data_IF_772157542139
#
_entry.id   IF_772157542139
#
_cell.length_a   1.000
_cell.length_b   1.000
_cell.length_c   1.000
_cell.angle_alpha   90.00
_cell.angle_beta   90.00
_cell.angle_gamma   90.00
#
_symmetry.space_group_name_H-M   'P 1'
#
loop_
_entity.id
_entity.type
_entity.pdbx_description
1 polymer ?
#
# COMPACT_ATOMS: atom_id res chain seq x y z
N UNK A 1 -10.85 14.55 35.64
CA UNK A 1 -10.28 13.51 35.92
C UNK A 1 -8.83 14.12 34.87
N UNK A 2 -7.57 14.09 35.58
CA UNK A 2 -6.39 14.43 35.35
C UNK A 2 -5.83 13.77 34.35
N UNK A 3 -6.12 13.84 33.02
CA UNK A 3 -4.99 12.86 32.40
C UNK A 3 -3.84 12.78 33.00
N UNK A 4 -3.15 11.43 33.50
CA UNK A 4 -1.69 11.58 33.80
C UNK A 4 -0.64 11.73 32.55
N UNK A 5 0.16 12.84 32.41
CA UNK A 5 0.91 12.90 30.89
C UNK A 5 1.76 11.41 31.14
N UNK A 6 1.67 11.09 29.59
CA UNK A 6 2.61 10.64 29.32
C UNK A 6 4.37 10.73 28.93
N UNK A 7 4.56 10.62 30.26
CA UNK A 7 6.08 10.19 30.37
C UNK A 7 7.05 9.85 29.62
N UNK A 8 6.91 8.86 28.84
CA UNK A 8 7.38 7.89 28.05
C UNK A 8 7.30 9.03 26.15
N UNK A 9 6.10 9.74 26.44
CA UNK A 9 5.93 10.43 25.01
C UNK A 9 7.04 11.76 24.92
N UNK A 10 6.62 12.37 26.41
CA UNK A 10 7.35 13.48 27.02
C UNK A 10 9.11 13.48 26.52
N UNK A 11 9.73 12.10 27.14
CA UNK A 11 10.62 12.08 26.81
C UNK A 11 11.99 12.00 25.75
N UNK A 12 10.84 11.13 25.24
CA UNK A 12 11.41 10.70 23.50
C UNK A 12 10.88 12.22 22.98
N UNK A 13 10.41 13.24 23.33
CA UNK A 13 9.95 14.57 22.37
C UNK A 13 11.75 15.79 22.72
N UNK A 14 12.26 15.24 23.48
CA UNK A 14 13.69 15.76 24.14
C UNK A 14 14.59 15.79 22.92
N UNK A 15 15.12 16.74 23.39
CA UNK A 15 17.03 16.31 22.50
C UNK A 15 17.84 15.69 23.60
N UNK A 16 18.77 14.90 22.99
CA UNK A 16 20.19 14.38 23.43
C UNK A 16 20.84 15.28 24.51
N UNK A 17 20.71 16.00 25.07
CA UNK A 17 21.63 16.88 25.94
C UNK A 17 20.73 17.10 26.47
N UNK A 18 19.27 17.46 26.72
CA UNK A 18 18.66 17.33 27.69
C UNK A 18 18.23 16.32 28.18
N UNK A 19 18.17 15.13 27.93
CA UNK A 19 18.05 13.89 28.13
C UNK A 19 18.95 13.65 29.26
N UNK A 20 20.06 13.79 28.94
CA UNK A 20 21.46 13.44 29.47
C UNK A 20 21.82 13.77 30.79
N UNK A 21 21.45 15.41 30.59
CA UNK A 21 21.61 16.16 31.80
C UNK A 21 20.15 15.84 32.91
N UNK A 22 18.85 15.90 32.32
CA UNK A 22 18.28 14.87 32.98
C UNK A 22 18.72 13.88 34.18
N UNK A 23 19.25 12.68 33.28
CA UNK A 23 19.47 11.59 33.62
C UNK A 23 20.66 11.57 34.78
N UNK A 24 21.58 12.69 34.16
CA UNK A 24 22.98 12.48 35.07
C UNK A 24 22.32 13.47 36.25
N UNK A 25 21.90 14.34 36.66
CA UNK A 25 21.10 14.40 37.85
C UNK A 25 20.17 13.70 38.42
N UNK A 26 19.38 12.93 37.62
CA UNK A 26 19.18 11.95 38.83
C UNK A 26 19.74 10.84 39.16
N UNK A 27 20.75 10.26 38.19
CA UNK A 27 21.98 9.48 38.98
C UNK A 27 22.87 9.92 40.20
N UNK A 28 22.72 11.67 40.16
CA UNK A 28 23.34 12.23 40.68
C UNK A 28 22.43 11.74 43.01
N UNK A 29 21.18 11.19 42.73
CA UNK A 29 20.15 11.58 43.43
C UNK A 29 20.14 9.88 43.70
N UNK A 30 20.19 8.61 42.83
CA UNK A 30 19.71 7.56 42.85
C UNK A 30 21.50 6.66 42.35
N UNK A 31 21.48 5.96 44.11
CA UNK A 31 23.04 5.35 43.88
C UNK A 31 22.79 3.98 42.99
N UNK A 32 21.94 3.37 42.80
CA UNK A 32 21.80 2.10 41.72
C UNK A 32 21.66 2.58 40.31
N UNK A 33 21.24 3.77 39.90
CA UNK A 33 20.92 4.50 38.54
C UNK A 33 22.88 4.72 38.38
N UNK A 34 22.84 5.22 39.24
CA UNK A 34 24.16 5.66 39.37
C UNK A 34 25.58 4.59 38.70
N UNK A 35 25.55 3.64 39.44
CA UNK A 35 25.96 2.31 39.56
C UNK A 35 25.68 1.33 38.38
N UNK A 36 24.51 1.38 37.66
CA UNK A 36 24.71 1.19 36.47
C UNK A 36 24.93 1.73 35.14
N UNK A 37 24.85 3.23 35.34
CA UNK A 37 25.06 4.03 34.33
C UNK A 37 26.74 3.73 34.11
N UNK A 38 27.33 3.85 35.58
CA UNK A 38 28.97 3.81 35.54
C UNK A 38 29.18 2.14 34.87
N UNK A 39 28.69 1.32 35.19
CA UNK A 39 28.82 -0.07 34.46
C UNK A 39 28.41 0.57 33.31
N UNK A 40 27.87 0.74 32.53
CA UNK A 40 27.36 0.79 31.46
C UNK A 40 28.34 1.64 30.58
N UNK A 41 29.11 2.48 31.17
CA UNK A 41 29.94 3.75 31.09
C UNK A 41 31.52 3.07 31.19
N UNK A 42 31.75 1.96 31.81
CA UNK A 42 33.21 1.16 32.12
C UNK A 42 32.78 0.37 31.25
N UNK A 43 31.44 -0.33 30.48
CA UNK A 43 31.59 -0.78 29.55
C UNK A 43 31.67 0.03 27.97
N UNK A 44 31.78 1.21 27.66
CA UNK A 44 31.29 1.79 27.00
C UNK A 44 32.79 2.21 26.24
N UNK A 45 32.67 1.44 25.19
CA UNK A 45 33.98 1.17 24.58
C UNK A 45 35.33 1.63 24.17
N UNK A 46 36.84 0.90 24.49
CA UNK A 46 37.69 1.72 23.66
C UNK A 46 37.61 2.13 22.65
N UNK A 47 36.93 1.54 21.76
CA UNK A 47 36.79 2.09 20.14
C UNK A 47 36.80 3.15 19.95
N UNK A 48 36.30 3.90 20.24
CA UNK A 48 35.82 5.18 20.24
C UNK A 48 36.87 6.23 19.55
N UNK A 49 37.70 6.46 20.71
CA UNK A 49 38.93 6.78 20.26
C UNK A 49 40.00 6.28 18.81
N UNK A 50 39.40 4.93 19.00
CA UNK A 50 40.53 4.40 18.18
C UNK A 50 39.60 4.52 16.59
N UNK A 51 38.36 4.68 16.57
CA UNK A 51 37.94 4.74 15.12
C UNK A 51 37.85 6.34 15.03
N UNK A 52 38.04 7.33 16.29
CA UNK A 52 38.20 8.66 15.83
C UNK A 52 39.47 8.86 15.19
N UNK A 53 40.81 8.27 15.73
CA UNK A 53 41.80 8.67 14.98
C UNK A 53 42.04 8.11 13.91
N UNK A 54 41.07 6.50 13.34
CA UNK A 54 41.26 5.83 12.04
C UNK A 54 40.38 6.87 11.50
N UNK A 55 39.41 7.38 11.88
CA UNK A 55 38.62 8.33 10.95
C UNK A 55 39.50 9.91 10.30
N UNK A 56 39.99 10.09 11.39
CA UNK A 56 41.18 11.52 11.36
C UNK A 56 42.07 11.32 10.13
N UNK A 57 42.51 9.68 10.23
CA UNK A 57 43.38 9.46 9.04
C UNK A 57 43.70 9.46 7.78
N UNK A 58 41.69 8.67 7.65
CA UNK A 58 41.14 8.70 5.89
C UNK A 58 40.83 9.49 6.09
N UNK A 59 40.11 10.79 7.20
CA UNK A 59 40.18 12.12 6.32
C UNK A 59 41.28 13.10 6.18
N UNK A 60 42.23 12.84 6.58
CA UNK A 60 43.63 13.31 6.02
C UNK A 60 44.56 12.90 4.66
N UNK A 61 44.09 11.84 4.26
CA UNK A 61 44.48 11.42 2.97
C UNK A 61 45.54 10.76 3.05
N UNK A 62 46.04 10.12 4.02
CA UNK A 62 47.56 9.72 4.34
C UNK A 62 47.22 8.94 3.00
N UNK A 63 48.58 8.56 2.58
CA UNK A 63 49.35 7.38 1.73
C UNK A 63 49.24 6.32 1.98
N UNK A 64 49.55 6.08 3.77
CA UNK A 64 49.53 4.84 3.87
C UNK A 64 48.33 3.40 3.91
N UNK A 65 48.33 2.37 3.87
CA UNK A 65 47.48 1.50 3.38
C UNK A 65 47.01 1.58 5.02
N UNK A 66 45.64 1.80 5.49
CA UNK A 66 45.25 2.02 6.57
C UNK A 66 44.06 0.57 6.53
N UNK A 67 43.97 0.15 5.55
CA UNK A 67 43.28 -1.26 5.27
C UNK A 67 43.54 -2.55 6.57
N UNK A 68 44.49 -2.67 6.53
CA UNK A 68 44.62 -3.56 7.93
C UNK A 68 44.28 -3.12 9.30
N UNK A 69 45.31 -2.04 9.66
CA UNK A 69 44.61 -1.01 10.80
C UNK A 69 43.56 -1.19 10.87
N UNK A 70 42.24 -0.33 9.98
CA UNK A 70 40.61 -0.79 10.22
C UNK A 70 40.09 -1.88 10.34
N UNK A 71 40.88 -3.01 10.11
CA UNK A 71 40.51 -4.88 10.11
C UNK A 71 40.55 -5.01 11.45
N UNK A 72 41.76 -4.83 12.08
CA UNK A 72 42.24 -4.82 13.56
C UNK A 72 41.90 -4.10 14.48
N UNK A 73 41.11 -3.36 13.78
CA UNK A 73 40.35 -1.90 15.06
C UNK A 73 38.87 -2.72 14.91
N UNK A 74 38.47 -3.33 13.88
CA UNK A 74 36.62 -3.62 13.84
C UNK A 74 37.26 -5.05 14.50
N UNK A 75 38.22 -5.94 14.66
CA UNK A 75 37.90 -7.37 15.11
C UNK A 75 38.37 -7.16 16.38
N UNK A 76 39.13 -6.26 16.83
CA UNK A 76 39.09 -5.69 18.54
C UNK A 76 37.96 -5.10 19.21
N UNK A 77 37.03 -5.30 18.54
CA UNK A 77 35.51 -4.02 18.81
C UNK A 77 35.09 -4.92 20.71
N UNK A 78 36.12 -5.44 21.51
CA UNK A 78 35.51 -6.14 22.30
C UNK A 78 34.32 -5.32 23.46
N UNK A 79 32.90 -5.45 23.54
CA UNK A 79 32.23 -4.80 24.42
C UNK A 79 31.37 -3.36 23.64
N UNK A 80 32.41 -3.31 22.28
CA UNK A 80 31.23 -2.25 21.13
C UNK A 80 30.17 -2.07 21.56
N UNK A 81 29.56 -0.84 21.29
CA UNK A 81 27.86 -1.11 20.74
C UNK A 81 27.60 -1.17 19.58
N UNK A 82 26.47 -1.61 19.57
CA UNK A 82 26.24 -1.63 17.70
C UNK A 82 26.29 -0.43 17.25
N UNK A 83 25.95 0.77 17.60
CA UNK A 83 26.69 2.06 16.67
C UNK A 83 28.45 2.33 16.18
N UNK A 84 29.28 2.04 17.16
CA UNK A 84 30.53 1.72 16.74
C UNK A 84 31.48 0.61 16.10
N UNK A 85 30.38 -0.47 16.49
CA UNK A 85 30.15 -2.13 15.11
C UNK A 85 29.87 -1.46 14.03
N UNK A 86 28.88 -0.80 13.30
CA UNK A 86 28.58 -0.18 12.24
C UNK A 86 29.66 1.14 11.61
N UNK A 87 29.96 1.99 12.57
CA UNK A 87 30.92 2.74 12.48
C UNK A 87 32.33 2.61 11.67
N UNK A 88 32.97 1.25 12.76
CA UNK A 88 33.93 1.03 12.29
C UNK A 88 33.98 -0.22 11.02
N UNK A 89 33.02 -0.23 10.85
CA UNK A 89 32.43 -1.36 9.26
C UNK A 89 32.58 -0.15 8.22
N UNK A 90 32.00 0.66 8.51
CA UNK A 90 32.24 1.77 7.38
C UNK A 90 33.10 2.75 7.05
N UNK A 91 34.29 2.79 8.14
CA UNK A 91 35.61 3.08 8.10
C UNK A 91 35.94 2.30 7.51
N UNK A 92 36.28 0.24 7.88
CA UNK A 92 37.03 -0.14 7.10
C UNK A 92 36.48 0.02 5.37
N UNK A 93 35.54 0.22 5.23
CA UNK A 93 35.00 -0.03 3.62
C UNK A 93 35.83 1.29 2.74
N UNK A 94 35.40 2.15 3.71
CA UNK A 94 36.63 3.20 3.25
C UNK A 94 37.74 3.52 3.27
N UNK A 95 38.54 2.50 4.26
CA UNK A 95 39.79 2.22 3.93
C UNK A 95 40.03 1.00 2.84
N UNK A 96 39.41 0.20 2.40
CA UNK A 96 38.99 -0.71 1.38
C UNK A 96 38.89 0.05 0.01
N UNK A 97 38.39 1.21 -0.01
CA UNK A 97 37.79 2.33 -1.19
C UNK A 97 39.26 2.67 -1.64
N UNK A 98 40.36 3.05 -0.32
CA UNK A 98 41.25 4.49 -0.80
C UNK A 98 42.41 3.08 -1.24
N UNK A 99 42.68 2.05 -0.46
CA UNK A 99 43.72 1.10 -0.89
C UNK A 99 43.10 -0.22 -1.32
N UNK A 100 42.41 -1.18 -2.24
CA UNK A 100 41.68 -2.11 -2.73
C UNK A 100 42.54 -3.30 -1.79
N UNK A 101 42.29 -4.01 -1.42
CA UNK A 101 42.74 -5.19 -1.66
C UNK A 101 42.36 -6.49 -2.54
N UNK A 102 42.62 -7.77 -2.31
CA UNK A 102 42.57 -8.51 -3.29
C UNK A 102 40.85 -9.06 -3.02
N UNK A 103 40.08 -8.31 -4.50
CA UNK A 103 39.37 -8.88 -4.49
C UNK A 103 38.54 -10.21 -4.06
N UNK A 104 38.52 -11.17 -4.26
CA UNK A 104 38.55 -12.57 -3.64
C UNK A 104 38.13 -12.83 -2.38
N UNK A 105 39.81 -12.52 -2.31
CA UNK A 105 39.89 -12.57 -0.26
C UNK A 105 38.88 -11.74 0.16
N UNK A 106 38.36 -10.70 0.01
CA UNK A 106 37.98 -9.70 0.89
C UNK A 106 36.37 -10.11 0.37
N UNK A 107 35.84 -10.89 -0.61
CA UNK A 107 34.63 -11.05 -0.81
C UNK A 107 34.49 -12.38 0.51
N UNK A 108 35.47 -13.34 -0.06
CA UNK A 108 35.21 -14.21 1.25
C UNK A 108 35.63 -13.91 2.76
N UNK A 109 36.32 -13.31 2.97
CA UNK A 109 36.30 -12.56 4.49
C UNK A 109 34.74 -11.99 4.79
N UNK A 110 33.84 -11.00 3.94
CA UNK A 110 33.02 -10.54 3.68
C UNK A 110 31.76 -11.68 3.66
N UNK A 111 31.76 -12.46 3.33
CA UNK A 111 31.00 -13.51 3.73
C UNK A 111 31.04 -14.85 5.06
N UNK A 112 32.73 -14.80 4.98
CA UNK A 112 32.96 -15.65 6.69
C UNK A 112 32.09 -14.85 7.76
N UNK A 113 32.52 -13.23 7.82
CA UNK A 113 32.00 -12.63 8.73
C UNK A 113 30.45 -12.73 8.47
N UNK A 114 29.85 -12.44 7.52
CA UNK A 114 27.89 -12.49 7.89
C UNK A 114 27.46 -13.48 8.28
N UNK A 115 28.20 -15.25 7.72
CA UNK A 115 27.52 -16.45 8.43
C UNK A 115 27.72 -16.74 9.60
N UNK A 116 28.62 -16.21 9.86
CA UNK A 116 29.63 -17.24 11.59
C UNK A 116 29.77 -16.13 12.75
N UNK A 117 29.21 -14.77 12.23
CA UNK A 117 29.22 -14.14 13.46
C UNK A 117 28.02 -13.14 13.71
N UNK A 118 26.86 -13.95 14.03
CA UNK A 118 25.69 -13.34 14.52
C UNK A 118 26.04 -11.84 15.61
N UNK A 119 26.72 -11.19 16.68
CA UNK A 119 27.54 -10.19 17.03
C UNK A 119 27.88 -9.46 16.08
N UNK A 120 28.17 -9.68 14.92
CA UNK A 120 28.93 -8.36 13.59
C UNK A 120 28.10 -7.62 13.29
N UNK A 121 28.41 -6.27 12.78
CA UNK A 121 27.26 -5.20 12.11
C UNK A 121 27.11 -6.13 10.83
N UNK A 122 25.70 -5.72 10.32
CA UNK A 122 25.38 -6.29 8.59
C UNK A 122 26.27 -5.62 8.11
N UNK A 123 27.07 -6.39 7.36
CA UNK A 123 27.58 -6.02 5.95
C UNK A 123 26.67 -5.10 5.01
N UNK A 124 26.77 -3.93 4.50
CA UNK A 124 26.26 -3.32 3.21
C UNK A 124 27.03 -4.18 2.13
N UNK A 125 26.84 -4.48 1.30
CA UNK A 125 27.28 -4.84 0.08
C UNK A 125 27.73 -3.60 -0.97
N UNK A 126 26.79 -2.69 -0.63
CA UNK A 126 26.75 -1.54 -1.84
C UNK A 126 28.25 -0.43 -1.17
N UNK A 127 28.79 -0.45 0.13
CA UNK A 127 29.66 0.12 0.74
C UNK A 127 31.01 -0.45 0.28
N UNK A 128 31.32 -1.80 0.12
CA UNK A 128 32.31 -2.54 -0.42
C UNK A 128 32.34 -2.59 -1.87
N UNK A 129 31.71 -2.19 -2.93
CA UNK A 129 31.01 -2.63 -4.43
C UNK A 129 32.26 -1.94 -5.15
N UNK A 130 33.12 -0.76 -4.82
CA UNK A 130 34.13 -0.86 -5.26
C UNK A 130 35.50 -1.04 -4.92
N UNK A 131 35.83 -1.61 -3.83
CA UNK A 131 36.52 -2.21 -3.75
C UNK A 131 37.12 -3.64 -4.26
N UNK A 132 35.89 -4.58 -4.04
CA UNK A 132 35.01 -5.49 -4.52
C UNK A 132 35.08 -5.69 -6.29
N UNK A 133 35.23 -4.70 -6.90
CA UNK A 133 35.11 -4.72 -8.17
C UNK A 133 34.60 -5.87 -9.31
N UNK A 134 34.15 -5.70 -10.38
CA UNK A 134 33.47 -7.34 -10.70
C UNK A 134 33.86 -8.50 -10.35
N UNK A 135 35.40 -9.11 -10.22
CA UNK A 135 35.36 -10.58 -9.65
C UNK A 135 35.18 -10.63 -8.40
N UNK A 136 35.14 -9.41 -7.13
CA UNK A 136 34.62 -9.64 -5.71
C UNK A 136 32.83 -10.01 -5.88
N UNK A 137 32.64 -9.12 -6.55
CA UNK A 137 31.06 -9.20 -6.61
C UNK A 137 30.30 -10.51 -7.17
N UNK A 138 31.09 -11.01 -8.32
CA UNK A 138 30.79 -12.46 -8.91
C UNK A 138 31.25 -13.59 -7.88
N UNK A 139 32.52 -13.43 -7.35
CA UNK A 139 32.92 -14.39 -6.25
C UNK A 139 31.53 -14.48 -4.94
N UNK A 140 31.31 -13.37 -4.64
CA UNK A 140 30.44 -13.23 -3.78
C UNK A 140 28.87 -13.93 -3.94
N UNK A 141 28.37 -13.66 -5.54
CA UNK A 141 27.36 -14.06 -5.91
C UNK A 141 27.51 -15.48 -6.06
N UNK A 142 28.96 -16.04 -6.69
CA UNK A 142 28.69 -17.68 -6.57
C UNK A 142 28.20 -18.02 -5.83
N UNK A 143 29.17 -17.94 -4.13
CA UNK A 143 28.78 -18.18 -2.78
C UNK A 143 27.53 -18.28 -2.18
N UNK A 144 27.05 -17.07 -2.57
CA UNK A 144 25.55 -16.73 -2.05
C UNK A 144 24.56 -17.98 -3.11
N UNK A 145 24.70 -17.76 -3.95
CA UNK A 145 23.67 -18.59 -5.38
C UNK A 145 24.07 -20.13 -4.70
N UNK A 146 25.14 -20.35 -3.57
CA UNK A 146 25.46 -21.67 -3.58
C UNK A 146 25.10 -22.06 -2.14
N UNK A 147 24.70 -21.25 -1.39
CA UNK A 147 23.99 -21.03 -0.45
C UNK A 147 22.44 -21.01 -0.36
N UNK A 148 21.94 -20.78 -1.17
CA UNK A 148 20.37 -20.45 -1.65
C UNK A 148 19.93 -21.82 -2.15
N UNK A 149 21.07 -22.59 -2.90
CA UNK A 149 20.67 -23.96 -3.95
C UNK A 149 20.91 -25.13 -2.82
N UNK A 150 21.68 -24.90 -1.35
CA UNK A 150 21.39 -26.04 -0.70
C UNK A 150 20.41 -25.94 0.39
N UNK A 151 20.90 -26.55 1.36
CA UNK A 151 19.61 -27.33 2.31
C UNK A 151 19.23 -25.82 3.41
N UNK A 152 17.76 -25.78 3.27
CA UNK A 152 17.22 -24.74 4.59
C UNK A 152 18.27 -25.07 5.81
N UNK A 153 18.54 -23.65 6.07
CA UNK A 153 19.15 -22.82 7.55
C UNK A 153 19.35 -22.05 7.68
N UNK A 154 19.67 -21.44 8.61
CA UNK A 154 19.96 -19.78 9.22
C UNK A 154 20.79 -19.20 8.20
N UNK A 155 21.85 -19.91 7.48
CA UNK A 155 22.86 -19.01 6.30
C UNK A 155 21.57 -18.99 5.30
N UNK A 156 20.66 -18.98 5.18
CA UNK A 156 19.82 -19.10 3.79
C UNK A 156 18.75 -17.65 3.83
N UNK A 157 18.66 -17.33 5.15
CA UNK A 157 17.89 -16.09 5.16
C UNK A 157 18.80 -14.34 5.12
N UNK A 158 20.49 -14.74 5.74
CA UNK A 158 21.08 -13.67 5.33
C UNK A 158 21.72 -13.82 3.70
N UNK A 159 21.60 -15.23 2.91
CA UNK A 159 21.97 -15.19 1.71
C UNK A 159 21.15 -14.71 1.23
N UNK A 160 19.81 -14.49 1.08
CA UNK A 160 18.84 -13.92 0.97
C UNK A 160 18.75 -12.61 0.71
N UNK A 161 18.97 -11.87 1.94
CA UNK A 161 19.23 -10.68 1.93
C UNK A 161 20.71 -9.99 1.05
N UNK A 162 21.26 -10.64 1.30
CA UNK A 162 23.04 -10.48 0.20
C UNK A 162 22.39 -10.77 -1.09
N UNK A 163 21.58 -11.63 -1.60
CA UNK A 163 21.27 -11.57 -3.18
C UNK A 163 20.66 -10.17 -3.75
N UNK A 164 19.44 -9.43 -2.56
CA UNK A 164 19.00 -9.12 -3.37
C UNK A 164 20.38 -7.45 -2.96
N UNK A 165 21.13 -7.38 -2.18
CA UNK A 165 21.80 -6.42 -2.21
C UNK A 165 22.80 -6.22 -3.44
N UNK A 166 23.43 -8.00 -3.61
CA UNK A 166 24.28 -7.89 -4.99
C UNK A 166 23.32 -7.40 -6.60
N UNK A 167 22.34 -7.72 -6.33
CA UNK A 167 21.37 -7.06 -7.23
C UNK A 167 21.35 -5.81 -7.60
N UNK A 168 20.92 -4.95 -6.01
CA UNK A 168 20.90 -3.60 -6.40
C UNK A 168 22.36 -3.00 -6.99
N UNK A 169 23.40 -3.45 -6.46
CA UNK A 169 25.16 -3.00 -6.67
C UNK A 169 25.17 -3.58 -7.86
N UNK A 170 25.30 -4.73 -8.64
CA UNK A 170 25.17 -4.68 -9.82
C UNK A 170 24.56 -4.06 -10.83
N UNK A 171 23.39 -3.83 -10.65
CA UNK A 171 22.41 -3.44 -11.64
C UNK A 171 21.80 -4.43 -12.62
N UNK A 172 21.68 -5.67 -11.65
CA UNK A 172 20.72 -7.03 -12.14
C UNK A 172 19.64 -6.66 -11.99
N UNK A 173 18.72 -6.17 -12.97
CA UNK A 173 17.44 -5.57 -12.67
C UNK A 173 16.56 -7.07 -13.03
N UNK A 174 16.92 -7.79 -13.66
CA UNK A 174 16.04 -9.26 -13.28
C UNK A 174 15.89 -10.16 -12.38
N UNK A 175 17.51 -10.10 -11.76
CA UNK A 175 17.17 -11.04 -10.70
C UNK A 175 16.93 -10.33 -9.36
N UNK A 176 16.85 -8.92 -9.42
CA UNK A 176 16.10 -7.87 -8.16
C UNK A 176 14.51 -7.89 -8.32
N UNK A 177 13.91 -7.80 -9.75
CA UNK A 177 12.77 -8.71 -9.43
C UNK A 177 12.33 -9.20 -9.34
N UNK A 178 12.73 -10.62 -9.32
CA UNK A 178 12.42 -12.38 -9.26
C UNK A 178 12.64 -12.35 -7.79
N UNK A 179 14.07 -11.53 -7.02
CA UNK A 179 13.44 -11.38 -5.22
C UNK A 179 12.07 -10.70 -4.75
N UNK A 180 12.21 -9.65 -5.54
CA UNK A 180 11.07 -8.95 -5.03
C UNK A 180 10.02 -9.27 -5.31
N UNK A 181 9.56 -9.97 -6.45
CA UNK A 181 8.52 -10.83 -6.69
C UNK A 181 7.78 -12.18 -5.75
N UNK A 182 9.06 -12.60 -5.26
CA UNK A 182 8.82 -14.00 -4.48
C UNK A 182 8.53 -13.72 -3.29
N UNK A 183 8.93 -12.27 -2.55
CA UNK A 183 8.36 -11.48 -1.18
C UNK A 183 6.83 -11.41 -1.36
N UNK A 184 6.02 -11.33 0.08
CA UNK A 184 4.63 -10.95 -0.12
C UNK A 184 4.41 -9.73 -0.48
N UNK A 185 3.40 -9.38 -1.00
CA UNK A 185 2.65 -8.35 -1.92
C UNK A 185 2.95 -7.24 -0.55
N UNK A 186 3.90 -6.31 -0.54
CA UNK A 186 3.27 -5.15 0.42
C UNK A 186 3.38 -3.96 0.00
N UNK A 187 2.94 -2.45 0.45
CA UNK A 187 3.10 -1.33 -0.37
C UNK A 187 4.54 -1.21 -0.46
N UNK A 188 5.12 -1.34 0.39
CA UNK A 188 6.95 -0.50 0.20
C UNK A 188 7.22 -1.85 -0.52
N UNK A 189 6.82 -2.89 -0.76
CA UNK A 189 7.53 -3.94 -2.03
C UNK A 189 7.07 -3.83 -3.08
N UNK A 190 5.79 -3.07 -3.33
CA UNK A 190 5.07 -2.67 -4.83
C UNK A 190 6.10 -1.47 -5.20
N UNK A 191 6.52 -0.67 -4.23
CA UNK A 191 6.84 0.75 -4.77
C UNK A 191 7.99 0.68 -4.79
N UNK A 192 8.76 -0.32 -4.30
CA UNK A 192 9.92 -0.97 -4.99
C UNK A 192 10.50 -1.50 -6.28
N UNK A 193 9.58 -2.02 -6.31
CA UNK A 193 9.85 -2.79 -7.32
C UNK A 193 9.12 -2.08 -9.19
N UNK A 194 8.25 -0.76 -8.57
CA UNK A 194 8.38 0.54 -9.77
C UNK A 194 9.21 1.01 -9.57
N UNK A 195 9.58 1.49 -8.92
CA UNK A 195 11.35 2.20 -8.84
C UNK A 195 12.76 1.82 -9.70
N UNK A 196 12.79 0.54 -9.22
CA UNK A 196 13.57 -0.40 -9.81
C UNK A 196 13.50 -0.60 -11.89
N UNK A 197 11.88 -0.95 -11.79
CA UNK A 197 11.42 -0.60 -13.43
C UNK A 197 12.11 0.61 -13.74
N UNK A 198 11.30 1.31 -13.18
CA UNK A 198 11.51 3.43 -14.14
C UNK A 198 12.90 3.45 -14.16
N UNK A 199 14.13 3.08 -12.98
CA UNK A 199 15.64 3.84 -13.29
C UNK A 199 16.44 2.53 -13.98
N UNK A 200 15.89 1.76 -14.57
CA UNK A 200 16.14 0.62 -15.70
C UNK A 200 15.93 1.29 -16.77
N UNK A 201 14.69 2.35 -17.22
CA UNK A 201 14.36 2.43 -17.99
C UNK A 201 13.01 1.71 -18.70
N UNK A 202 12.58 0.35 -18.08
CA UNK A 202 11.52 -0.30 -18.34
C UNK A 202 9.98 0.43 -17.87
N UNK A 203 10.08 1.15 -18.20
CA UNK A 203 9.08 2.23 -18.13
C UNK A 203 7.43 1.66 -18.20
N UNK A 204 6.99 1.30 -19.81
CA UNK A 204 5.92 0.37 -19.93
C UNK A 204 5.88 -1.05 -18.66
N UNK A 205 6.58 -1.87 -18.19
CA UNK A 205 6.26 -2.44 -17.21
C UNK A 205 6.31 -1.98 -16.00
N UNK A 206 7.12 -0.81 -15.51
CA UNK A 206 6.33 0.17 -14.53
C UNK A 206 4.90 0.23 -14.55
N UNK A 207 4.57 0.91 -15.49
CA UNK A 207 3.18 1.24 -15.80
C UNK A 207 2.37 0.21 -15.64
N UNK A 208 2.35 -1.38 -16.24
CA UNK A 208 1.63 -2.39 -15.92
C UNK A 208 1.70 -2.85 -15.13
N UNK A 209 2.55 -3.12 -14.06
CA UNK A 209 2.99 -3.18 -12.89
C UNK A 209 2.21 -2.60 -11.86
N UNK A 210 2.04 -0.69 -11.95
CA UNK A 210 1.53 -0.09 -11.09
C UNK A 210 -0.20 -0.33 -11.37
N UNK A 211 -0.57 -0.44 -12.40
CA UNK A 211 -1.48 -0.50 -12.56
C UNK A 211 -2.17 -1.88 -12.21
N UNK A 212 -2.00 -2.85 -12.25
CA UNK A 212 -1.94 -3.95 -11.79
C UNK A 212 -2.00 -4.18 -10.19
N UNK A 213 -0.98 -3.46 -9.23
CA UNK A 213 -1.02 -3.04 -8.13
C UNK A 213 -2.61 -2.61 -7.48
N UNK A 214 -2.23 -1.18 -8.49
CA UNK A 214 -3.92 -0.30 -7.81
C UNK A 214 -5.11 -0.84 -8.34
N UNK A 215 -5.50 -1.98 -8.82
CA UNK A 215 -6.19 -2.69 -9.86
C UNK A 215 -6.87 -3.86 -8.21
N UNK A 216 -5.63 -4.57 -7.79
CA UNK A 216 -5.24 -5.05 -6.79
C UNK A 216 -5.80 -4.35 -5.49
N UNK A 217 -5.20 -3.62 -5.42
CA UNK A 217 -6.12 -2.28 -4.07
C UNK A 217 -7.26 -1.62 -4.31
N UNK A 218 -7.54 -1.71 -5.70
CA UNK A 218 -9.13 -0.84 -6.20
C UNK A 218 -9.47 -1.86 -5.88
N UNK A 219 -9.56 -3.56 -5.79
CA UNK A 219 -10.40 -4.61 -5.00
C UNK A 219 -11.59 -3.69 -4.27
N UNK A 220 -12.41 -2.51 -4.28
CA UNK A 220 -12.61 -1.74 -3.19
C UNK A 220 -12.88 -2.37 -1.83
N UNK A 221 -12.41 -2.00 -1.20
CA UNK A 221 -13.03 -1.84 0.87
C UNK A 221 -14.09 -2.49 0.65
N UNK A 222 -14.97 -3.08 -0.31
CA UNK A 222 -16.36 -3.82 -0.41
C UNK A 222 -16.77 -4.71 -1.53
N UNK A 223 -15.90 -5.04 -2.30
CA UNK A 223 -15.64 -6.12 -3.13
C UNK A 223 -16.56 -6.07 -4.66
N UNK A 224 -17.10 -7.56 -4.93
CA UNK A 224 -17.42 -6.67 -6.69
C UNK A 224 -18.95 -5.74 -6.63
N UNK A 225 -19.51 -6.07 -5.35
CA UNK A 225 -21.05 -4.70 -5.26
C UNK A 225 -20.03 -3.50 -4.96
N UNK A 226 -19.36 -2.89 -4.82
CA UNK A 226 -18.64 -1.99 -4.51
C UNK A 226 -18.23 -1.38 -6.23
N UNK A 227 -17.78 -2.45 -6.70
CA UNK A 227 -17.43 -2.42 -8.46
C UNK A 227 -18.60 -2.02 -9.25
N UNK A 228 -19.85 -2.80 -9.05
CA UNK A 228 -20.82 -2.60 -9.76
C UNK A 228 -21.51 -0.92 -9.08
N UNK A 229 -21.34 -0.64 -8.04
CA UNK A 229 -22.10 0.90 -7.52
C UNK A 229 -21.04 1.78 -8.54
N UNK A 230 -19.91 1.73 -8.56
CA UNK A 230 -18.75 2.67 -9.55
C UNK A 230 -19.17 2.65 -11.08
N UNK A 231 -19.71 1.42 -11.28
CA UNK A 231 -20.02 1.66 -12.88
C UNK A 231 -21.46 1.99 -13.15
N UNK A 232 -22.59 1.70 -12.16
CA UNK A 232 -24.07 2.13 -11.97
C UNK A 232 -23.73 3.68 -12.27
N UNK A 233 -22.89 4.15 -11.28
CA UNK A 233 -22.31 5.73 -11.16
C UNK A 233 -21.90 6.61 -12.44
N UNK A 234 -20.92 6.03 -13.40
CA UNK A 234 -20.42 6.04 -14.08
C UNK A 234 -21.57 6.31 -15.43
N UNK A 235 -22.69 5.59 -15.60
CA UNK A 235 -23.03 4.86 -16.78
C UNK A 235 -24.45 4.13 -16.07
N UNK A 236 -25.34 5.13 -15.68
CA UNK A 236 -27.05 4.21 -15.13
C UNK A 236 -27.62 4.55 -16.45
N UNK A 237 -27.65 3.31 -16.52
CA UNK A 237 -28.85 2.17 -17.52
C UNK A 237 -29.50 1.50 -17.12
N UNK A 238 -30.12 0.69 -18.06
CA UNK A 238 -30.74 -0.75 -17.09
C UNK A 238 -29.80 -1.91 -16.87
N UNK A 239 -28.79 -1.97 -17.87
CA UNK A 239 -27.95 -3.26 -17.86
C UNK A 239 -27.26 -2.92 -16.32
N UNK A 240 -26.68 -1.44 -16.16
CA UNK A 240 -25.62 -1.16 -14.75
C UNK A 240 -26.48 -1.70 -13.69
N UNK A 241 -28.11 -1.30 -13.67
CA UNK A 241 -28.90 -1.29 -12.64
C UNK A 241 -29.29 -2.57 -12.09
N UNK A 242 -29.07 -3.59 -13.37
CA UNK A 242 -29.73 -5.25 -13.04
C UNK A 242 -28.58 -5.89 -12.46
N UNK A 243 -27.47 -5.27 -12.91
CA UNK A 243 -25.74 -6.21 -12.74
C UNK A 243 -25.94 -5.36 -10.80
N UNK A 244 -26.14 -4.43 -10.73
CA UNK A 244 -25.94 -3.72 -9.29
C UNK A 244 -26.97 -4.58 -8.42
N UNK A 245 -28.30 -4.86 -8.91
CA UNK A 245 -29.39 -5.74 -8.19
C UNK A 245 -28.99 -7.15 -8.08
N UNK A 246 -28.62 -7.65 -9.48
CA UNK A 246 -28.46 -9.48 -9.01
C UNK A 246 -27.34 -9.15 -7.97
N UNK A 247 -25.99 -8.32 -7.61
CA UNK A 247 -25.09 -8.57 -7.03
C UNK A 247 -25.53 -8.23 -5.63
N UNK A 248 -26.46 -7.66 -5.30
CA UNK A 248 -26.93 -6.73 -4.22
C UNK A 248 -27.95 -7.77 -3.70
N UNK A 249 -28.80 -8.74 -4.03
CA UNK A 249 -29.60 -9.86 -3.71
C UNK A 249 -30.04 -9.65 -2.51
N UNK A 250 -30.07 -9.91 -1.15
CA UNK A 250 -31.11 -9.41 -0.09
C UNK A 250 -30.57 -7.97 0.66
N UNK A 251 -30.05 -7.34 0.40
CA UNK A 251 -29.26 -5.96 0.43
C UNK A 251 -29.68 -5.18 -0.31
N UNK A 252 -30.41 -5.79 -1.56
CA UNK A 252 -30.87 -4.88 -2.79
C UNK A 252 -31.63 -3.32 -2.38
N UNK A 253 -32.66 -3.84 -1.17
CA UNK A 253 -33.89 -2.37 -1.17
C UNK A 253 -32.49 -1.42 -0.34
N UNK A 254 -31.49 -1.23 0.49
CA UNK A 254 -30.58 -0.62 0.76
C UNK A 254 -29.48 0.10 -0.05
N UNK A 255 -28.87 -0.86 -0.90
CA UNK A 255 -28.60 -0.30 -1.89
C UNK A 255 -29.03 0.67 -3.73
N UNK A 256 -30.19 0.14 -2.96
CA UNK A 256 -31.39 0.76 -4.45
C UNK A 256 -31.55 2.45 -4.09
N UNK A 257 -32.20 2.62 -2.92
CA UNK A 257 -32.25 3.24 -1.96
C UNK A 257 -30.93 4.83 -2.62
N UNK A 258 -29.87 4.23 -2.52
CA UNK A 258 -28.45 4.70 -2.63
C UNK A 258 -28.17 4.97 -3.96
N UNK A 259 -28.67 3.93 -4.59
CA UNK A 259 -28.22 4.20 -5.89
C UNK A 259 -29.41 5.59 -6.26
N UNK A 260 -30.66 5.63 -6.05
CA UNK A 260 -31.41 6.48 -6.79
C UNK A 260 -31.93 7.92 -6.28
N UNK A 261 -30.64 7.90 -5.13
CA UNK A 261 -30.30 9.50 -4.47
C UNK A 261 -29.09 9.90 -5.12
N UNK A 262 -28.16 9.17 -5.46
CA UNK A 262 -27.03 9.32 -6.18
C UNK A 262 -27.58 10.05 -8.29
N UNK A 263 -28.62 9.42 -8.28
CA UNK A 263 -29.51 9.90 -9.21
C UNK A 263 -30.04 11.14 -9.74
N UNK A 264 -30.55 11.47 -8.31
CA UNK A 264 -31.62 12.26 -8.35
C UNK A 264 -30.53 13.45 -8.08
N UNK A 265 -29.07 13.41 -7.64
CA UNK A 265 -28.18 14.62 -8.03
C UNK A 265 -27.81 14.54 -8.99
N UNK A 266 -27.89 13.86 -9.95
CA UNK A 266 -26.96 13.82 -11.33
C UNK A 266 -27.61 14.42 -12.86
N UNK A 267 -27.42 13.67 -13.32
CA UNK A 267 -28.14 14.54 -14.96
C UNK A 267 -29.56 13.45 -14.92
N UNK A 268 -30.84 14.52 -15.14
CA UNK A 268 -31.91 14.16 -15.15
C UNK A 268 -32.63 13.18 -16.55
N UNK A 269 -31.82 13.39 -17.42
CA UNK A 269 -31.75 12.56 -18.61
C UNK A 269 -31.50 10.78 -17.94
N UNK A 270 -30.68 10.87 -17.18
CA UNK A 270 -29.72 9.40 -17.03
C UNK A 270 -30.94 8.65 -16.30
N UNK A 271 -31.30 9.81 -15.08
CA UNK A 271 -32.55 9.03 -14.04
C UNK A 271 -33.20 8.63 -14.45
N UNK A 272 -34.39 8.92 -15.75
CA UNK A 272 -35.85 8.41 -16.35
C UNK A 272 -35.54 7.06 -16.53
N UNK A 273 -34.52 6.56 -17.19
CA UNK A 273 -34.16 5.02 -17.42
C UNK A 273 -34.06 4.32 -16.25
N UNK A 274 -33.60 4.43 -15.23
CA UNK A 274 -33.26 3.41 -13.91
C UNK A 274 -34.60 3.65 -13.34
N UNK A 275 -35.51 4.80 -13.34
CA UNK A 275 -37.31 4.73 -12.59
C UNK A 275 -37.99 4.06 -13.47
N UNK A 276 -37.73 3.91 -14.81
CA UNK A 276 -38.80 3.43 -15.59
C UNK A 276 -39.08 1.59 -14.63
N UNK A 277 -37.26 1.06 -14.95
CA UNK A 277 -37.04 -0.09 -14.22
C UNK A 277 -37.48 -0.34 -12.70
N UNK A 278 -37.23 0.36 -12.29
CA UNK A 278 -37.88 0.33 -10.40
C UNK A 278 -39.23 0.47 -10.51
N UNK A 279 -40.02 1.39 -11.32
CA UNK A 279 -41.41 1.04 -11.56
C UNK A 279 -41.84 -0.07 -12.03
N UNK A 280 -41.05 -0.91 -13.16
CA UNK A 280 -41.93 -2.27 -13.76
C UNK A 280 -41.39 -3.24 -12.54
N UNK A 281 -40.29 -3.22 -11.48
CA UNK A 281 -39.63 -3.98 -11.07
C UNK A 281 -40.82 -3.83 -9.86
N UNK A 282 -41.27 -3.09 -9.48
CA UNK A 282 -42.02 -2.55 -8.23
C UNK A 282 -43.99 -3.32 -8.28
N UNK A 283 -44.07 -3.14 -9.90
CA UNK A 283 -45.45 -3.67 -10.90
C UNK A 283 -45.61 -4.95 -10.35
N UNK A 284 -44.26 -6.01 -10.93
CA UNK A 284 -43.88 -7.05 -11.03
C UNK A 284 -43.61 -8.11 -9.57
N UNK A 285 -43.77 -7.33 -8.36
CA UNK A 285 -43.98 -7.94 -7.07
C UNK A 285 -45.05 -8.34 -6.84
N UNK A 286 -46.08 -8.14 -7.30
CA UNK A 286 -47.58 -8.14 -7.21
C UNK A 286 -48.14 -7.65 -5.85
N UNK A 287 -47.36 -6.91 -4.66
CA UNK A 287 -47.75 -6.82 -3.77
C UNK A 287 -48.50 -5.28 -3.05
N UNK A 288 -48.95 -5.33 -2.62
CA UNK A 288 -49.79 -3.50 -2.22
C UNK A 288 -49.30 -2.33 -1.87
N UNK A 289 -48.34 -3.07 -1.23
CA UNK A 289 -47.08 -2.08 -1.03
C UNK A 289 -46.35 -1.84 -1.47
N UNK A 290 -45.73 -2.71 -2.52
CA UNK A 290 -44.86 -2.61 -3.54
C UNK A 290 -45.92 -1.35 -4.92
N UNK A 291 -46.69 -1.59 -5.13
CA UNK A 291 -48.03 -0.29 -5.56
C UNK A 291 -48.13 0.86 -5.02
N UNK A 292 -47.89 1.18 -4.07
CA UNK A 292 -48.06 2.10 -3.54
C UNK A 292 -46.94 2.88 -3.76
N UNK A 293 -45.16 2.29 -3.65
CA UNK A 293 -44.41 2.55 -3.76
C UNK A 293 -44.18 2.78 -5.64
N UNK A 294 -44.99 2.10 -6.39
CA UNK A 294 -44.65 2.07 -7.57
C UNK A 294 -45.21 3.57 -7.88
N UNK A 295 -46.83 3.70 -7.01
CA UNK A 295 -47.14 5.12 -7.63
C UNK A 295 -45.89 6.54 -7.02
N UNK A 296 -45.84 6.47 -5.67
CA UNK A 296 -44.28 7.29 -5.68
C UNK A 296 -43.13 7.36 -6.68
N UNK A 297 -42.74 6.28 -6.69
CA UNK A 297 -41.97 6.57 -8.14
C UNK A 297 -41.94 7.35 -9.54
N UNK A 298 -43.34 6.81 -9.72
CA UNK A 298 -44.16 7.89 -10.77
C UNK A 298 -44.49 8.34 -10.70
N UNK A 299 -44.27 9.55 -9.31
CA UNK A 299 -44.36 10.84 -9.27
C UNK A 299 -43.20 11.52 -9.53
N UNK A 300 -42.33 10.36 -8.86
CA UNK A 300 -40.49 11.35 -8.83
C UNK A 300 -40.46 11.18 -10.30
N UNK A 301 -40.40 9.75 -11.06
CA UNK A 301 -40.15 9.94 -12.63
C UNK A 301 -41.01 10.89 -13.64
N UNK A 302 -42.09 11.87 -13.11
CA UNK A 302 -42.77 12.77 -13.66
C UNK A 302 -41.91 14.08 -12.78
N UNK A 303 -41.40 14.29 -11.76
CA UNK A 303 -40.72 15.31 -11.64
C UNK A 303 -39.21 14.93 -12.38
N UNK A 304 -38.83 14.02 -12.90
CA UNK A 304 -37.46 14.14 -13.42
C UNK A 304 -37.98 14.51 -14.85
N UNK A 305 -38.75 13.50 -15.58
CA UNK A 305 -39.33 14.27 -16.34
C UNK A 305 -39.56 15.76 -17.03
N UNK A 306 -40.21 16.41 -15.95
CA UNK A 306 -40.56 17.95 -16.16
C UNK A 306 -38.88 18.97 -16.01
N UNK A 307 -38.40 18.07 -15.16
CA UNK A 307 -36.57 18.99 -15.26
C UNK A 307 -35.42 18.23 -16.44
N UNK A 308 -36.34 17.57 -17.62
CA UNK A 308 -35.46 17.17 -18.26
C UNK A 308 -36.17 17.95 -19.71
N UNK A 309 -37.27 18.57 -19.46
CA UNK A 309 -38.38 19.45 -20.76
C UNK A 309 -38.97 18.38 -21.46
N UNK A 310 -38.95 16.74 -20.75
CA UNK A 310 -39.45 15.39 -21.48
C UNK A 310 -41.15 15.01 -21.24
N UNK A 311 -41.98 16.10 -20.93
CA UNK A 311 -42.93 15.66 -19.84
C UNK A 311 -43.93 15.38 -21.07
N UNK A 312 -43.79 15.12 -22.42
CA UNK A 312 -45.01 14.24 -23.30
C UNK A 312 -44.72 13.08 -23.33
N UNK A 313 -43.07 12.52 -23.18
CA UNK A 313 -42.99 11.24 -23.06
C UNK A 313 -43.11 10.48 -21.72
N UNK A 314 -43.12 11.48 -20.84
CA UNK A 314 -43.93 10.50 -19.15
C UNK A 314 -45.54 9.89 -19.57
N UNK A 315 -46.18 11.33 -20.24
CA UNK A 315 -47.50 10.90 -20.41
C UNK A 315 -47.82 9.27 -21.35
N UNK A 316 -47.12 9.54 -22.92
CA UNK A 316 -47.03 7.87 -23.52
C UNK A 316 -46.48 6.97 -22.83
N UNK A 317 -45.31 7.23 -21.61
CA UNK A 317 -44.79 5.77 -21.12
C UNK A 317 -46.13 5.38 -19.91
N UNK A 318 -46.68 6.37 -19.18
CA UNK A 318 -47.48 6.60 -18.08
C UNK A 318 -48.83 5.43 -18.97
N UNK A 319 -49.06 6.05 -20.16
CA UNK A 319 -50.62 5.41 -20.82
C UNK A 319 -50.16 4.15 -21.17
N UNK A 320 -49.62 4.02 -21.87
CA UNK A 320 -48.80 2.55 -22.43
C UNK A 320 -48.64 1.41 -21.26
N UNK A 321 -47.69 2.05 -19.72
CA UNK A 321 -47.75 1.08 -18.32
C UNK A 321 -49.19 0.74 -17.66
N UNK A 322 -50.39 1.93 -18.21
CA UNK A 322 -51.33 1.53 -17.07
C UNK A 322 -52.28 0.68 -18.43
N UNK A 323 -51.94 0.61 -19.32
CA UNK A 323 -53.12 -0.38 -19.96
C UNK A 323 -52.34 -1.92 -20.23
N UNK A 324 -51.02 -2.09 -20.02
CA UNK A 324 -50.08 -2.81 -19.91
C UNK A 324 -50.73 -3.87 -18.81
N UNK A 325 -50.75 -3.11 -17.71
CA UNK A 325 -51.59 -3.19 -16.47
C UNK A 325 -52.97 -2.93 -16.22
N UNK A 326 -53.64 -2.77 -16.71
CA UNK A 326 -54.96 -2.47 -16.57
C UNK A 326 -55.88 -3.52 -15.54
N UNK A 327 -55.49 -4.85 -15.66
CA UNK A 327 -55.64 -6.15 -14.87
C UNK A 327 -55.56 -5.90 -13.58
N UNK A 328 -54.95 -4.81 -13.11
CA UNK A 328 -53.95 -4.63 -11.80
C UNK A 328 -55.11 -3.63 -10.93
N UNK A 329 -56.26 -4.04 -10.48
CA UNK A 329 -56.94 -2.49 -10.46
C UNK A 329 -56.37 -2.07 -8.64
N UNK A 330 -55.94 -2.39 -7.66
CA UNK A 330 -55.11 -2.19 -6.87
C UNK A 330 -53.90 -1.00 -7.25
N UNK A 331 -53.16 -1.39 -8.16
CA UNK A 331 -52.27 -1.03 -9.07
C UNK A 331 -52.74 0.76 -9.38
N UNK A 332 -53.95 0.66 -10.14
CA UNK A 332 -54.65 2.09 -10.92
C UNK A 332 -55.06 2.88 -9.72
N UNK A 333 -55.73 2.13 -8.56
CA UNK A 333 -55.96 2.79 -7.50
C UNK A 333 -54.81 3.75 -6.78
N UNK A 334 -53.68 3.22 -6.39
CA UNK A 334 -52.49 3.63 -5.98
C UNK A 334 -51.74 4.54 -7.06
N UNK A 335 -52.08 4.34 -7.62
CA UNK A 335 -51.56 5.52 -9.16
C UNK A 335 -52.42 7.09 -8.79
N UNK A 336 -53.90 6.86 -9.11
CA UNK A 336 -54.62 7.86 -8.74
C UNK A 336 -54.38 8.54 -7.44
N UNK A 337 -54.41 7.60 -6.27
CA UNK A 337 -54.20 8.06 -4.99
C UNK A 337 -52.88 9.25 -4.91
N UNK A 338 -51.70 9.06 -5.73
CA UNK A 338 -50.45 9.64 -5.66
C UNK A 338 -50.98 10.79 -6.60
N UNK A 339 -52.14 11.53 -6.95
CA UNK A 339 -52.71 12.66 -7.73
C UNK A 339 -51.70 12.66 -9.02
N UNK A 340 -51.29 11.75 -10.10
CA UNK A 340 -50.76 11.46 -11.28
C UNK A 340 -52.03 12.18 -12.01
N UNK A 341 -52.09 12.96 -12.69
CA UNK A 341 -53.39 12.84 -14.14
C UNK A 341 -53.40 11.78 -15.36
N UNK A 342 -53.87 10.82 -15.09
CA UNK A 342 -54.16 9.38 -15.52
C UNK A 342 -54.59 10.22 -17.52
N UNK A 343 -53.54 10.10 -18.25
CA UNK A 343 -54.46 10.26 -19.61
C UNK A 343 -55.59 9.41 -19.76
N UNK A 344 -56.59 10.31 -20.26
CA UNK A 344 -57.51 10.19 -20.87
C UNK A 344 -57.18 8.89 -22.11
N UNK A 345 -57.49 7.04 -21.60
CA UNK A 345 -57.33 6.92 -23.13
C UNK A 345 -58.26 7.32 -24.52
N UNK A 346 -57.13 7.39 -25.41
CA UNK A 346 -58.19 7.69 -26.90
C UNK A 346 -58.58 6.64 -27.18
N UNK A 347 -59.81 6.64 -27.12
CA UNK A 347 -60.61 5.32 -27.87
C UNK A 347 -60.28 5.42 -29.40
N UNK A 348 -60.14 4.63 -29.56
CA UNK A 348 -59.46 4.17 -31.31
C UNK A 348 -60.75 4.89 -32.01
N UNK A 349 -60.54 5.91 -32.57
CA UNK A 349 -61.26 6.21 -33.80
C UNK A 349 -60.96 5.26 -35.09
N UNK A 350 -62.13 3.99 -34.76
CA UNK A 350 -62.23 3.41 -35.97
C UNK A 350 -63.41 3.95 -36.89
N UNK A 351 -63.05 4.91 -37.82
CA UNK A 351 -63.92 5.00 -39.06
C UNK A 351 -63.42 3.87 -40.13
N UNK A 352 -64.93 3.48 -40.55
CA UNK A 352 -64.89 2.60 -41.24
C UNK A 352 -64.58 1.01 -41.22
#
# INVERSE_FOLDING_TARGET
MNSVPDLRAYLRSLDAETLAELLYAEAEHDRRLREELEQRAGAASKASPALDVLERLLATGTQADLTPLARRTLEGLDGATAAERRRAMALYARACAVHPPEPEPLADWLLGTAFHRPDWPEVEVADFAEALGAPGLARMKSIVDGVLAGRPGPRRDIARRLAEQLAEVTGDVDTLLAILTAKPPTREVDLRIIRVLRSAGRHGEAIAYAAKTMMQRERPRGGALALRRAEFRRNPCPASYSALRELAGERWPEERAAALDLIVAGKPAEAIAAYRLYVEELIEQKDPVCYREAARALKDLRGLHRRADSADEFTHYLTDLLDTHKRKTRLLIEVRNARIAIPKTRAATMSA
#
